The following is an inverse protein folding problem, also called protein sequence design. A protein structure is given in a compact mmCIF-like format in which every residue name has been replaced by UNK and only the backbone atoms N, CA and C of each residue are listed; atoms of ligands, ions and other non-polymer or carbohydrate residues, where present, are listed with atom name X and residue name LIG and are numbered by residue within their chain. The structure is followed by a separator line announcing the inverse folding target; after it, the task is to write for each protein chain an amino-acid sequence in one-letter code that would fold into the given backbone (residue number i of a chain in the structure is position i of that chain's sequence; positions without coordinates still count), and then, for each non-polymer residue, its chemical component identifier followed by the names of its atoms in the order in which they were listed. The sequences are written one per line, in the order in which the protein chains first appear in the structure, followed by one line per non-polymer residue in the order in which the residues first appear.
data_IF_901266313813
#
_entry.id   IF_901266313813
#
_cell.length_a   1.000
_cell.length_b   1.000
_cell.length_c   1.000
_cell.angle_alpha   90.00
_cell.angle_beta   90.00
_cell.angle_gamma   90.00
#
_symmetry.space_group_name_H-M   'P 1'
#
loop_
_entity.id
_entity.type
_entity.pdbx_description
1 polymer ?
#
# COMPACT_ATOMS: atom_id res chain seq x y z
N UNK A 1 5.74 31.97 15.89
CA UNK A 1 4.39 31.64 15.19
C UNK A 1 4.62 30.46 14.56
N UNK A 2 3.75 29.74 14.70
CA UNK A 2 4.66 28.68 13.27
C UNK A 2 4.04 28.80 12.13
N UNK A 3 3.81 29.51 11.82
CA UNK A 3 3.56 29.38 10.16
C UNK A 3 2.35 28.59 9.50
N UNK A 4 1.98 27.73 10.60
CA UNK A 4 1.02 26.36 10.19
C UNK A 4 -0.57 27.04 10.76
N UNK A 5 -1.48 26.41 9.69
CA UNK A 5 -2.96 27.42 9.71
C UNK A 5 -3.38 25.77 9.16
N UNK A 6 -4.69 25.74 10.31
CA UNK A 6 -5.78 24.39 9.76
C UNK A 6 -7.05 25.22 9.41
N UNK A 7 -7.41 25.03 8.09
CA UNK A 7 -8.07 25.61 7.06
C UNK A 7 -10.07 24.73 7.29
N UNK A 8 -9.43 23.89 7.64
CA UNK A 8 -10.65 22.60 8.06
C UNK A 8 -11.52 22.91 9.08
N UNK A 9 -12.96 22.70 9.21
CA UNK A 9 -13.68 22.41 10.59
C UNK A 9 -13.37 21.68 11.03
N UNK A 10 -13.02 22.23 12.90
CA UNK A 10 -12.78 21.46 13.87
C UNK A 10 -14.08 21.09 14.34
N UNK A 11 -13.87 19.62 14.29
CA UNK A 11 -15.35 19.01 14.63
C UNK A 11 -14.64 18.35 16.43
N UNK A 12 -15.37 17.62 16.65
CA UNK A 12 -15.49 17.38 18.28
C UNK A 12 -14.26 16.11 18.28
N UNK A 13 -13.18 16.77 19.24
CA UNK A 13 -11.98 15.99 19.33
C UNK A 13 -11.49 15.91 18.58
N UNK A 14 -11.09 16.58 17.21
CA UNK A 14 -9.82 17.28 16.33
C UNK A 14 -9.05 17.51 17.23
N UNK A 15 -9.43 18.56 18.01
CA UNK A 15 -8.21 19.13 18.89
C UNK A 15 -6.99 18.33 19.74
N UNK A 16 -7.71 16.68 19.94
CA UNK A 16 -7.26 16.46 20.61
C UNK A 16 -5.97 15.60 19.11
N UNK A 17 -6.55 15.73 17.85
CA UNK A 17 -5.40 15.21 17.13
C UNK A 17 -4.33 16.66 16.61
N UNK A 18 -5.08 17.76 16.19
CA UNK A 18 -4.43 18.89 15.74
C UNK A 18 -4.04 19.99 17.08
N UNK A 19 -3.78 19.60 18.09
CA UNK A 19 -2.96 20.39 19.17
C UNK A 19 -1.66 21.33 18.53
N UNK A 20 -0.98 22.35 18.83
CA UNK A 20 -0.13 23.00 18.48
C UNK A 20 0.89 22.63 18.91
N UNK A 21 1.58 21.74 19.44
CA UNK A 21 3.01 21.61 19.31
C UNK A 21 2.75 20.43 18.22
N UNK A 22 1.78 19.17 17.55
CA UNK A 22 1.70 18.60 16.42
C UNK A 22 1.80 19.43 15.39
N UNK A 23 1.00 20.50 15.45
CA UNK A 23 1.22 21.20 14.20
C UNK A 23 2.38 22.13 13.96
N UNK A 24 3.29 22.13 14.69
CA UNK A 24 4.18 22.88 15.00
C UNK A 24 5.59 21.77 14.31
N UNK A 25 5.45 20.34 14.55
CA UNK A 25 5.99 19.27 14.10
C UNK A 25 5.91 19.31 13.08
N UNK A 26 4.33 19.01 12.52
CA UNK A 26 3.98 18.97 10.75
C UNK A 26 4.54 20.19 9.97
N UNK A 27 4.65 21.43 10.49
CA UNK A 27 5.39 22.62 9.86
C UNK A 27 6.91 22.35 9.87
N UNK A 28 7.64 21.89 10.66
CA UNK A 28 8.82 21.74 10.42
C UNK A 28 9.22 20.71 9.33
N UNK A 29 8.42 19.38 9.76
CA UNK A 29 8.88 17.62 8.28
C UNK A 29 8.29 18.62 6.94
N UNK A 30 7.23 19.62 7.10
CA UNK A 30 7.15 20.14 5.62
C UNK A 30 8.75 21.50 5.52
N UNK A 31 8.47 21.91 5.90
CA UNK A 31 9.66 23.08 5.74
C UNK A 31 11.71 22.26 5.58
N UNK A 32 11.52 21.30 6.06
CA UNK A 32 12.69 20.51 5.73
C UNK A 32 12.71 19.48 4.59
N UNK A 33 11.82 18.49 4.30
CA UNK A 33 11.64 17.47 3.44
C UNK A 33 10.36 18.51 1.76
N UNK A 34 9.52 19.46 2.05
CA UNK A 34 8.82 19.40 0.90
C UNK A 34 9.76 20.32 0.07
N UNK A 35 11.31 20.54 0.03
CA UNK A 35 12.06 20.93 -1.13
C UNK A 35 11.93 19.98 -2.27
N UNK A 36 12.78 19.02 -1.25
CA UNK A 36 13.29 17.45 -2.21
C UNK A 36 11.30 16.85 -2.16
N UNK A 37 10.77 16.80 -1.55
CA UNK A 37 9.76 16.29 -2.64
C UNK A 37 8.66 16.87 -3.92
N UNK A 38 9.04 18.37 -3.86
CA UNK A 38 8.71 19.06 -4.95
C UNK A 38 9.42 18.45 -6.24
N UNK A 39 11.08 18.54 -5.91
CA UNK A 39 11.86 18.03 -6.73
C UNK A 39 12.05 16.76 -7.49
N UNK A 40 11.54 15.76 -6.55
CA UNK A 40 11.07 14.25 -7.18
C UNK A 40 9.85 14.51 -8.04
N UNK A 41 8.62 14.82 -7.37
CA UNK A 41 7.30 15.00 -8.47
C UNK A 41 7.83 15.59 -9.08
N UNK A 42 8.76 16.52 -9.63
CA UNK A 42 8.98 17.63 -10.80
C UNK A 42 10.27 16.11 -12.35
N UNK A 43 11.43 15.60 -11.18
CA UNK A 43 11.67 14.52 -11.81
C UNK A 43 10.68 13.36 -12.17
N UNK A 44 9.64 12.50 -11.56
CA UNK A 44 8.34 12.37 -12.07
C UNK A 44 8.09 12.79 -13.71
N UNK A 45 7.91 13.72 -13.66
CA UNK A 45 7.23 14.65 -14.62
C UNK A 45 8.31 14.87 -15.58
N UNK A 46 9.52 14.69 -15.88
CA UNK A 46 10.53 14.84 -16.49
C UNK A 46 11.29 13.38 -17.41
N UNK A 47 10.57 12.01 -16.52
CA UNK A 47 10.59 11.09 -16.99
C UNK A 47 9.75 10.90 -17.90
N UNK A 48 8.00 11.12 -17.89
CA UNK A 48 6.88 10.70 -18.11
C UNK A 48 7.10 11.57 -19.92
N UNK A 49 7.66 12.68 -19.76
CA UNK A 49 8.14 13.64 -20.97
C UNK A 49 9.33 12.46 -21.60
N UNK A 50 10.69 12.05 -21.49
CA UNK A 50 11.13 11.36 -21.97
C UNK A 50 10.66 9.81 -22.60
N UNK A 51 9.73 9.47 -21.51
CA UNK A 51 9.23 8.30 -22.66
C UNK A 51 8.06 8.27 -23.85
N UNK A 52 7.64 9.78 -23.07
CA UNK A 52 6.51 10.42 -24.65
C UNK A 52 7.14 9.98 -25.33
N UNK A 53 8.93 10.67 -25.40
CA UNK A 53 9.38 10.81 -26.32
C UNK A 53 10.15 9.58 -27.62
N UNK A 54 10.11 8.89 -26.51
CA UNK A 54 10.35 7.19 -27.10
C UNK A 54 11.62 6.72 -26.32
N UNK A 55 12.16 7.44 -25.00
CA UNK A 55 12.73 6.74 -24.31
C UNK A 55 12.32 5.20 -23.74
N UNK A 56 13.06 4.30 -22.50
CA UNK A 56 12.55 3.47 -22.33
C UNK A 56 12.80 3.42 -21.01
N UNK A 57 12.05 2.44 -19.88
CA UNK A 57 12.48 1.91 -19.16
C UNK A 57 13.64 0.75 -18.11
N UNK A 58 14.78 0.89 -17.57
CA UNK A 58 15.93 0.00 -18.01
C UNK A 58 16.21 0.09 -16.44
N UNK A 59 16.99 -0.77 -15.75
CA UNK A 59 17.91 -1.60 -14.74
C UNK A 59 18.52 -0.15 -15.10
N UNK A 60 18.71 0.85 -13.84
CA UNK A 60 20.09 1.78 -13.58
C UNK A 60 21.07 1.16 -13.19
N UNK A 61 22.39 1.69 -14.58
CA UNK A 61 23.48 1.42 -14.51
C UNK A 61 24.06 2.14 -13.39
N UNK A 62 24.41 3.60 -12.76
CA UNK A 62 24.34 3.94 -11.86
C UNK A 62 24.40 3.14 -9.96
N UNK A 63 23.29 2.39 -10.21
CA UNK A 63 23.08 1.92 -9.19
C UNK A 63 23.48 0.10 -9.32
N UNK A 64 23.93 -0.03 -10.07
CA UNK A 64 24.19 -1.42 -10.49
C UNK A 64 25.17 -2.08 -9.40
N UNK A 65 26.73 -1.63 -8.96
CA UNK A 65 26.62 -2.02 -7.54
C UNK A 65 25.98 -2.38 -6.18
N UNK A 66 24.40 -1.59 -6.01
CA UNK A 66 23.78 -1.81 -5.24
C UNK A 66 23.64 -3.56 -5.16
N UNK A 67 22.92 -3.89 -6.64
CA UNK A 67 22.49 -5.32 -7.09
C UNK A 67 23.43 -6.27 -6.78
N UNK A 68 24.79 -5.72 -7.34
CA UNK A 68 25.71 -6.84 -6.78
C UNK A 68 26.19 -6.83 -5.95
N UNK A 69 26.20 -6.42 -5.09
CA UNK A 69 26.64 -6.20 -3.71
C UNK A 69 25.99 -7.49 -2.98
N UNK A 70 26.63 -8.74 -2.68
CA UNK A 70 25.89 -9.60 -1.86
C UNK A 70 26.16 -9.51 -0.26
N UNK A 71 26.87 -8.40 0.38
CA UNK A 71 26.43 -8.67 1.37
C UNK A 71 25.76 -7.62 2.70
N UNK A 72 24.56 -6.84 2.06
CA UNK A 72 23.75 -6.21 2.72
C UNK A 72 22.41 -6.91 3.03
N UNK A 73 21.98 -7.03 3.55
CA UNK A 73 20.58 -7.43 3.76
C UNK A 73 19.66 -6.11 4.64
N UNK A 74 18.18 -6.21 4.61
CA UNK A 74 17.28 -5.92 5.38
C UNK A 74 17.40 -5.85 6.58
N UNK A 75 16.72 -4.88 7.48
CA UNK A 75 16.21 -5.74 9.12
C UNK A 75 15.94 -6.59 9.49
N UNK A 76 15.79 -6.90 10.44
CA UNK A 76 15.37 -8.59 10.59
C UNK A 76 13.71 -7.84 10.49
N UNK A 77 12.85 -9.23 10.74
CA UNK A 77 11.31 -8.24 11.17
C UNK A 77 10.67 -8.10 12.13
N UNK A 78 10.24 -6.89 12.47
CA UNK A 78 9.65 -6.65 13.53
C UNK A 78 8.65 -7.66 14.19
N UNK A 79 8.14 -7.23 15.34
CA UNK A 79 7.08 -8.25 16.24
C UNK A 79 5.83 -7.41 15.70
N UNK A 80 5.24 -9.16 15.53
CA UNK A 80 3.80 -8.84 14.72
C UNK A 80 4.15 -8.69 12.98
N UNK A 81 5.14 -8.32 12.44
CA UNK A 81 5.61 -8.25 11.22
C UNK A 81 5.63 -9.66 10.89
N UNK A 82 6.56 -10.90 12.22
CA UNK A 82 7.12 -12.29 11.24
C UNK A 82 6.12 -12.97 10.65
N UNK A 83 5.43 -12.86 11.37
CA UNK A 83 3.70 -13.96 9.84
C UNK A 83 2.85 -13.11 9.56
N UNK A 84 2.85 -12.83 8.39
CA UNK A 84 2.24 -11.69 7.82
C UNK A 84 1.34 -12.98 6.60
N UNK A 85 0.94 -13.87 6.67
CA UNK A 85 -0.09 -14.83 5.60
C UNK A 85 -0.88 -14.47 5.31
N UNK A 86 -1.77 -13.46 5.91
CA UNK A 86 -2.78 -12.73 5.77
C UNK A 86 -2.94 -11.41 6.20
N UNK A 87 -3.03 -10.50 5.38
CA UNK A 87 -3.44 -8.85 5.50
C UNK A 87 -4.64 -8.49 4.74
N UNK A 88 -5.35 -7.90 5.56
CA UNK A 88 -6.81 -7.12 5.13
C UNK A 88 -6.29 -5.60 5.09
N UNK A 89 -6.89 -5.42 4.32
CA UNK A 89 -6.53 -3.34 3.95
C UNK A 89 -8.45 -2.96 4.28
N UNK A 90 -8.39 -1.57 3.95
CA UNK A 90 -9.67 -1.20 4.50
C UNK A 90 -9.65 0.53 5.21
N UNK A 91 -10.89 1.02 5.16
CA UNK A 91 -10.45 2.57 5.39
C UNK A 91 -10.84 2.53 6.57
N UNK A 92 -10.20 3.52 7.15
CA UNK A 92 -10.30 3.99 8.67
C UNK A 92 -11.36 4.39 9.63
N UNK A 93 -12.73 4.26 9.03
CA UNK A 93 -14.10 4.69 9.35
C UNK A 93 -13.63 3.79 11.00
N UNK A 94 -14.73 4.26 11.97
CA UNK A 94 -15.04 3.34 13.36
C UNK A 94 -15.02 1.90 12.99
N UNK A 95 -16.40 1.76 12.33
CA UNK A 95 -16.87 0.49 11.99
C UNK A 95 -15.61 -0.24 11.16
N UNK A 96 -15.69 0.15 10.00
CA UNK A 96 -14.62 -0.91 9.38
C UNK A 96 -12.95 -1.03 9.85
N UNK A 97 -12.23 -0.28 10.63
CA UNK A 97 -11.31 0.12 11.70
C UNK A 97 -11.54 -1.39 13.07
N UNK A 98 -12.87 -1.61 13.29
CA UNK A 98 -12.86 -2.71 14.22
C UNK A 98 -13.06 -4.21 13.85
N UNK A 99 -13.91 -4.39 12.80
CA UNK A 99 -14.04 -5.55 11.93
C UNK A 99 -12.65 -5.74 11.26
N UNK A 100 -12.07 -5.25 10.64
CA UNK A 100 -10.78 -5.21 10.06
C UNK A 100 -9.90 -6.05 11.38
N UNK A 101 -9.44 -5.43 12.63
CA UNK A 101 -8.98 -5.99 13.62
C UNK A 101 -9.07 -6.98 14.06
N UNK A 102 -10.51 -7.22 14.30
CA UNK A 102 -11.55 -8.30 14.66
C UNK A 102 -11.03 -9.60 13.41
N UNK A 103 -11.06 -9.34 12.34
CA UNK A 103 -11.10 -10.46 11.06
C UNK A 103 -10.44 -11.67 11.43
N UNK A 104 -9.77 -11.71 11.94
CA UNK A 104 -8.37 -12.65 12.40
C UNK A 104 -6.97 -12.95 11.50
N UNK A 105 -7.26 -11.62 10.52
CA UNK A 105 -5.98 -11.56 9.74
C UNK A 105 -5.24 -11.05 10.48
N UNK A 106 -3.47 -11.46 10.05
CA UNK A 106 -1.90 -11.41 10.94
C UNK A 106 -2.14 -9.63 10.69
N UNK A 107 -2.39 -9.08 10.24
CA UNK A 107 -2.36 -7.53 9.96
C UNK A 107 -3.36 -7.06 9.18
N UNK A 108 -3.51 -5.84 9.37
CA UNK A 108 -4.45 -5.12 9.35
C UNK A 108 -4.14 -3.42 8.45
N UNK A 109 -4.12 -3.44 6.97
CA UNK A 109 -3.78 -1.92 6.30
C UNK A 109 -4.93 -0.91 6.41
N UNK A 110 -3.96 -0.48 7.36
CA UNK A 110 -5.00 0.69 7.21
C UNK A 110 -5.32 1.60 6.64
N UNK A 111 -5.82 1.91 5.30
CA UNK A 111 -5.52 2.98 4.24
C UNK A 111 -6.33 3.99 4.29
N UNK A 112 -5.61 5.26 4.40
CA UNK A 112 -5.79 6.46 4.61
C UNK A 112 -5.87 6.54 3.20
N UNK A 113 -4.86 5.80 2.01
CA UNK A 113 -4.51 7.07 0.56
C UNK A 113 -6.11 6.20 -0.51
N UNK A 114 -6.11 4.70 -0.76
CA UNK A 114 -7.04 4.39 -1.78
C UNK A 114 -8.04 4.25 -1.15
N UNK A 115 -8.75 3.46 0.10
CA UNK A 115 -10.07 3.06 0.65
C UNK A 115 -10.46 4.45 1.31
N UNK A 116 -9.95 5.37 1.64
CA UNK A 116 -10.41 6.80 1.95
C UNK A 116 -10.68 7.63 1.00
N UNK A 117 -11.52 8.43 0.61
CA UNK A 117 -11.63 9.69 -0.13
C UNK A 117 -10.94 10.88 0.79
N UNK A 118 -10.30 11.82 0.25
CA UNK A 118 -9.52 12.70 1.14
C UNK A 118 -10.15 13.68 1.70
N UNK A 119 -11.49 13.39 2.13
CA UNK A 119 -12.72 14.39 2.79
C UNK A 119 -11.69 14.15 4.17
N UNK A 120 -11.70 16.04 4.93
CA UNK A 120 -10.88 16.28 6.33
C UNK A 120 -11.69 15.12 7.22
N UNK A 121 -12.61 15.11 6.92
CA UNK A 121 -13.62 14.07 8.31
C UNK A 121 -12.88 12.46 8.32
N UNK A 122 -12.42 12.15 7.26
CA UNK A 122 -11.53 10.87 6.73
C UNK A 122 -10.65 11.14 7.27
N UNK A 123 -9.68 12.14 6.80
CA UNK A 123 -8.13 12.64 7.14
C UNK A 123 -8.02 12.37 9.06
N UNK A 124 -9.06 13.40 9.73
CA UNK A 124 -8.61 13.98 10.75
C UNK A 124 -9.62 12.28 11.97
N UNK A 125 -10.81 12.39 11.58
CA UNK A 125 -11.57 11.49 12.15
C UNK A 125 -10.64 9.62 11.86
N UNK A 126 -10.32 9.61 11.29
CA UNK A 126 -9.38 8.23 10.41
C UNK A 126 -7.79 7.85 11.83
N UNK A 127 -7.45 9.68 11.88
CA UNK A 127 -6.00 9.84 13.08
C UNK A 127 -6.97 9.14 14.45
N UNK A 128 -7.88 9.63 15.00
CA UNK A 128 -8.56 9.72 16.18
C UNK A 128 -9.53 8.07 16.53
N UNK A 129 -9.87 7.18 15.31
CA UNK A 129 -10.12 6.19 14.85
C UNK A 129 -8.77 4.71 15.26
N UNK A 130 -7.86 5.37 14.67
CA UNK A 130 -6.28 4.40 15.09
C UNK A 130 -6.39 4.45 15.98
N UNK A 131 -6.04 5.82 16.71
CA UNK A 131 -5.73 6.31 18.63
C UNK A 131 -6.79 5.64 19.42
N UNK A 132 -7.98 5.93 19.26
CA UNK A 132 -9.02 4.97 19.86
C UNK A 132 -8.59 3.42 19.55
N UNK A 133 -8.63 2.59 18.66
CA UNK A 133 -8.35 1.26 18.55
C UNK A 133 -7.08 0.86 19.18
N UNK A 134 -6.05 1.67 19.11
CA UNK A 134 -4.65 1.37 20.06
C UNK A 134 -4.98 1.45 21.42
N UNK A 135 -5.68 2.34 21.61
CA UNK A 135 -6.21 2.73 23.15
C UNK A 135 -7.21 1.75 23.89
N UNK A 136 -7.73 1.17 23.04
CA UNK A 136 -8.38 0.27 23.22
C UNK A 136 -10.31 1.24 23.57
N UNK A 137 -9.99 2.60 23.22
CA UNK A 137 -11.00 3.20 23.82
C UNK A 137 -12.37 3.09 22.05
N UNK A 138 -11.88 2.23 21.20
CA UNK A 138 -13.29 2.43 20.26
C UNK A 138 -13.89 2.26 20.38
N UNK A 139 -15.28 2.34 19.61
CA UNK A 139 -16.57 1.78 19.98
C UNK A 139 -17.81 2.16 18.76
N UNK A 140 -18.16 1.45 18.05
CA UNK A 140 -18.92 1.85 17.16
C UNK A 140 -20.67 0.83 17.38
N UNK A 141 -21.67 1.92 17.70
CA UNK A 141 -23.25 1.47 17.23
C UNK A 141 -23.41 2.10 15.95
N UNK A 142 -24.34 1.01 15.11
CA UNK A 142 -24.75 1.43 13.91
C UNK A 142 -25.82 1.87 14.18
N UNK A 143 -27.40 2.61 13.17
CA UNK A 143 -28.43 3.12 13.22
C UNK A 143 -29.67 1.93 13.40
N UNK A 144 -29.40 1.08 12.95
CA UNK A 144 -30.04 -0.06 13.47
C UNK A 144 -29.65 -0.89 14.95
N UNK A 145 -29.09 -0.52 15.79
CA UNK A 145 -29.29 -0.93 17.09
C UNK A 145 -27.65 -2.27 17.47
N UNK A 146 -26.76 -2.28 16.10
CA UNK A 146 -25.99 -3.10 15.98
C UNK A 146 -24.61 -2.69 16.82
N UNK A 147 -24.14 -2.90 17.29
CA UNK A 147 -22.93 -2.30 18.66
C UNK A 147 -21.65 -3.39 18.27
N UNK A 148 -20.58 -2.75 17.66
CA UNK A 148 -19.33 -3.67 17.26
C UNK A 148 -18.38 -2.83 18.08
N UNK A 149 -17.53 -3.99 18.46
CA UNK A 149 -15.98 -3.88 19.88
C UNK A 149 -15.28 -4.58 19.45
N UNK A 150 -13.76 -4.44 20.07
CA UNK A 150 -12.58 -4.76 19.64
C UNK A 150 -12.60 -6.21 20.25
N UNK A 151 -12.06 -7.24 19.96
CA UNK A 151 -11.98 -8.56 20.71
C UNK A 151 -11.35 -8.44 21.72
N UNK A 152 -10.14 -9.32 22.21
CA UNK A 152 -9.37 -9.36 23.23
C UNK A 152 -7.59 -9.30 22.01
N UNK A 153 -6.88 -8.44 23.01
CA UNK A 153 -5.29 -8.10 22.52
C UNK A 153 -4.77 -9.33 21.29
N UNK A 154 -4.97 -10.37 21.86
CA UNK A 154 -4.21 -11.54 21.44
C UNK A 154 -4.87 -11.82 20.02
N UNK A 155 -6.08 -11.67 19.46
CA UNK A 155 -6.83 -11.88 18.48
C UNK A 155 -6.94 -10.41 17.55
N UNK A 156 -6.09 -9.32 17.96
CA UNK A 156 -6.04 -8.23 17.13
C UNK A 156 -5.42 -8.62 15.84
N UNK A 157 -5.42 -8.23 15.00
CA UNK A 157 -4.60 -8.00 13.86
C UNK A 157 -3.73 -6.35 13.79
N UNK A 158 -1.85 -6.88 13.65
CA UNK A 158 -1.35 -5.95 13.48
C UNK A 158 -1.22 -4.74 13.12
N UNK A 159 -2.11 -3.47 13.58
CA UNK A 159 -1.97 -2.44 12.80
C UNK A 159 -0.57 -1.76 11.59
N UNK A 160 -1.12 -2.04 10.43
CA UNK A 160 0.02 -0.80 9.42
C UNK A 160 -0.54 0.16 8.67
N UNK A 161 -0.09 1.52 8.60
CA UNK A 161 -0.82 2.07 8.27
C UNK A 161 -0.30 2.63 6.73
N UNK A 162 -1.23 2.95 5.98
CA UNK A 162 -1.10 3.45 4.43
C UNK A 162 -1.15 4.70 4.23
N UNK A 163 -0.38 5.54 4.62
CA UNK A 163 -0.12 7.34 4.43
C UNK A 163 -0.40 7.44 2.71
N UNK A 164 -1.53 8.74 2.88
CA UNK A 164 -1.12 9.05 1.21
C UNK A 164 0.03 8.96 0.27
N UNK A 165 0.09 8.61 -1.19
CA UNK A 165 1.38 9.15 -1.47
C UNK A 165 2.24 10.45 -1.82
N UNK A 166 3.52 10.50 -2.06
CA UNK A 166 3.92 11.66 -2.35
C UNK A 166 3.35 12.75 -3.33
N UNK A 167 2.82 12.18 -4.31
CA UNK A 167 1.72 13.25 -5.13
C UNK A 167 0.56 13.91 -4.77
N UNK A 168 -0.06 13.27 -3.45
CA UNK A 168 -1.25 14.23 -2.76
C UNK A 168 -0.97 15.41 -1.70
N UNK A 169 -1.73 16.33 -1.71
CA UNK A 169 -1.54 17.24 -1.14
C UNK A 169 -2.33 17.25 0.31
N UNK A 170 -2.39 17.98 1.02
CA UNK A 170 -3.70 18.11 2.57
C UNK A 170 -3.29 19.53 2.16
N UNK A 171 -5.15 20.00 1.33
CA UNK A 171 -5.13 21.43 1.33
C UNK A 171 -5.76 21.91 2.50
N UNK A 172 -6.00 20.80 3.39
CA UNK A 172 -6.95 22.29 5.01
C UNK A 172 -5.75 22.58 5.67
N UNK A 173 -4.44 21.99 5.93
CA UNK A 173 -2.76 22.28 6.45
C UNK A 173 -2.38 23.19 5.41
N UNK A 174 -2.12 24.08 5.85
CA UNK A 174 -1.25 24.80 5.09
C UNK A 174 0.24 25.44 5.99
N UNK A 175 1.17 25.57 5.47
CA UNK A 175 2.69 25.84 6.11
C UNK A 175 2.91 26.94 5.67
N UNK A 176 3.02 28.20 6.02
CA UNK A 176 3.66 29.57 4.99
C UNK A 176 2.90 29.86 4.02
N UNK A 177 1.58 29.14 4.16
CA UNK A 177 0.90 29.73 3.35
C UNK A 177 0.73 28.32 2.24
N UNK A 178 1.26 27.58 1.48
CA UNK A 178 0.99 26.11 1.07
C UNK A 178 0.61 25.19 1.93
N UNK A 179 -0.19 24.59 0.69
CA UNK A 179 -0.67 23.01 1.25
C UNK A 179 0.59 22.13 1.64
N UNK A 180 -0.06 21.49 2.88
CA UNK A 180 1.05 20.34 2.99
C UNK A 180 0.83 19.55 2.40
N UNK A 181 2.14 18.53 2.33
CA UNK A 181 2.19 16.96 1.91
C UNK A 181 1.35 16.11 2.62
N UNK A 182 0.02 15.25 1.95
CA UNK A 182 -0.82 14.28 2.68
C UNK A 182 0.06 13.38 3.02
N UNK A 183 0.57 12.85 2.76
CA UNK A 183 1.93 12.06 2.82
C UNK A 183 2.84 12.32 4.47
N UNK A 184 3.26 13.20 4.57
CA UNK A 184 3.73 14.09 5.90
C UNK A 184 2.78 14.07 7.04
N UNK A 185 1.29 14.25 6.34
CA UNK A 185 -0.01 14.47 7.05
C UNK A 185 -0.39 13.32 8.13
N UNK A 186 -0.39 12.60 7.19
CA UNK A 186 -0.92 10.71 7.37
C UNK A 186 0.06 10.47 8.87
N UNK A 187 1.78 10.26 8.00
CA UNK A 187 2.28 9.34 8.58
C UNK A 187 2.68 10.07 10.49
N UNK A 188 2.54 11.60 9.90
CA UNK A 188 3.37 12.36 11.21
C UNK A 188 2.25 12.26 12.75
N UNK A 189 1.00 12.23 12.04
CA UNK A 189 -0.67 12.48 13.14
C UNK A 189 -0.19 11.06 13.76
N UNK A 190 0.16 9.99 12.91
CA UNK A 190 -0.06 8.47 13.49
C UNK A 190 1.02 8.28 14.35
N UNK A 191 2.16 8.50 13.82
CA UNK A 191 3.63 8.33 14.65
C UNK A 191 3.17 9.29 16.07
N UNK A 192 3.09 10.22 15.81
CA UNK A 192 2.94 11.45 17.50
C UNK A 192 1.77 11.06 18.11
N UNK A 193 0.79 10.41 17.91
CA UNK A 193 -0.60 9.99 18.40
C UNK A 193 0.12 8.47 18.97
N UNK A 194 0.46 7.71 17.95
CA UNK A 194 0.34 6.19 18.27
C UNK A 194 1.77 5.79 17.93
N UNK A 195 2.42 6.33 18.25
CA UNK A 195 3.73 5.32 17.94
C UNK A 195 4.56 5.12 19.08
N UNK A 196 4.43 5.68 20.20
CA UNK A 196 4.91 5.08 21.57
C UNK A 196 3.99 4.39 22.41
N UNK A 197 2.67 4.53 21.69
CA UNK A 197 1.73 3.39 22.76
C UNK A 197 1.92 2.33 21.59
N UNK A 198 2.36 2.35 20.49
CA UNK A 198 2.52 0.90 19.95
C UNK A 198 3.63 0.16 20.29
N UNK A 199 5.03 1.05 20.50
CA UNK A 199 6.09 0.34 21.32
C UNK A 199 5.73 0.02 22.22
N UNK A 200 5.11 0.74 23.49
CA UNK A 200 5.01 0.07 24.84
C UNK A 200 3.73 -1.44 24.92
N UNK A 201 3.18 -1.53 23.73
CA UNK A 201 2.59 -2.81 23.40
C UNK A 201 3.48 -3.57 22.51
N UNK A 202 4.80 -3.88 22.81
CA UNK A 202 5.70 -4.24 22.10
C UNK A 202 5.43 -4.74 20.58
N UNK A 203 5.12 -3.57 19.55
CA UNK A 203 5.07 -3.62 18.27
C UNK A 203 6.20 -2.27 17.73
N UNK A 204 5.72 -1.45 16.70
CA UNK A 204 6.03 -0.43 16.22
C UNK A 204 5.01 0.33 15.57
N UNK A 205 5.15 1.81 15.11
CA UNK A 205 4.74 1.88 14.23
C UNK A 205 5.25 1.91 12.85
N UNK A 206 3.75 1.09 11.86
CA UNK A 206 4.43 0.02 10.83
C UNK A 206 3.53 0.93 9.94
N UNK A 207 4.46 1.32 8.41
CA UNK A 207 3.62 2.04 7.45
C UNK A 207 4.00 0.69 5.94
N UNK A 208 2.60 1.05 4.93
CA UNK A 208 3.18 0.79 3.49
C UNK A 208 2.91 2.04 3.00
N UNK A 209 3.99 2.07 1.84
CA UNK A 209 4.47 3.63 1.56
C UNK A 209 3.79 2.76 -0.21
N UNK A 210 2.98 3.82 -0.40
CA UNK A 210 2.69 3.79 -1.69
C UNK A 210 2.66 4.46 -2.70
N UNK A 211 3.12 4.27 -4.39
CA UNK A 211 3.01 5.04 -5.21
C UNK A 211 4.15 5.60 -5.72
N UNK A 212 5.34 4.80 -5.16
CA UNK A 212 7.34 5.55 -5.09
C UNK A 212 7.37 4.86 -6.60
N UNK A 213 7.41 5.95 -7.43
CA UNK A 213 8.04 5.98 -8.38
C UNK A 213 9.90 5.62 -8.82
N UNK A 214 10.24 5.40 -7.59
CA UNK A 214 11.91 5.68 -7.81
C UNK A 214 12.56 5.21 -6.29
N UNK A 215 13.93 5.08 -6.56
CA UNK A 215 14.93 4.61 -4.81
C UNK A 215 15.09 5.96 -4.07
N UNK A 216 14.96 6.87 -5.10
CA UNK A 216 14.99 8.27 -4.29
C UNK A 216 14.05 9.05 -3.24
N UNK A 217 12.45 8.18 -3.95
CA UNK A 217 11.51 8.58 -3.34
C UNK A 217 11.40 8.04 -1.72
N UNK A 218 11.85 6.64 -1.69
CA UNK A 218 12.47 5.35 -0.61
C UNK A 218 13.71 6.02 0.45
N UNK A 219 13.98 6.82 -0.55
CA UNK A 219 15.60 7.95 0.52
C UNK A 219 15.17 9.10 1.03
N UNK A 220 13.91 9.82 0.66
CA UNK A 220 12.96 10.28 1.32
C UNK A 220 12.57 9.96 2.17
N UNK A 221 11.75 8.66 2.07
CA UNK A 221 11.30 8.37 3.28
C UNK A 221 12.30 8.05 4.51
N UNK A 222 13.39 6.97 3.91
CA UNK A 222 14.54 6.98 4.81
C UNK A 222 14.40 8.29 5.77
N UNK A 223 14.95 9.20 5.26
CA UNK A 223 15.12 10.79 5.55
C UNK A 223 13.99 10.92 6.77
N UNK A 224 13.21 10.65 6.05
CA UNK A 224 11.75 11.24 7.12
C UNK A 224 11.82 10.67 8.06
N UNK A 225 12.28 9.19 8.39
CA UNK A 225 11.85 8.17 9.46
C UNK A 225 12.83 8.37 10.61
N UNK A 226 14.20 8.50 9.53
CA UNK A 226 15.44 8.90 10.77
C UNK A 226 14.83 10.11 11.58
N UNK A 227 14.63 11.15 11.01
CA UNK A 227 14.50 12.50 11.25
C UNK A 227 13.11 12.57 12.29
N UNK A 228 11.87 11.87 12.17
CA UNK A 228 10.74 11.84 12.85
C UNK A 228 10.66 11.09 14.09
N UNK A 229 11.81 10.06 13.99
CA UNK A 229 12.13 9.19 15.07
C UNK A 229 12.98 9.99 16.22
N UNK A 230 14.26 10.50 16.04
CA UNK A 230 14.40 12.02 16.72
C UNK A 230 13.40 12.71 17.62
N UNK A 231 12.63 13.38 16.65
CA UNK A 231 12.04 14.31 16.98
C UNK A 231 10.27 13.85 18.23
N UNK A 232 10.48 12.51 18.01
CA UNK A 232 9.31 12.16 18.62
C UNK A 232 10.02 10.88 20.04
N UNK A 233 11.15 10.73 19.90
CA UNK A 233 12.43 10.26 21.09
C UNK A 233 12.08 8.49 21.05
N UNK A 234 11.42 8.01 19.82
CA UNK A 234 11.74 6.61 19.66
C UNK A 234 13.17 6.07 19.09
N UNK A 235 13.42 4.62 19.07
CA UNK A 235 14.54 4.58 18.85
C UNK A 235 14.94 4.69 17.37
N UNK A 236 15.91 4.77 16.77
CA UNK A 236 16.07 4.44 15.37
C UNK A 236 15.86 3.29 14.92
N UNK A 237 15.91 2.31 13.83
CA UNK A 237 15.22 1.48 13.10
C UNK A 237 13.41 0.70 13.94
N UNK A 238 12.84 1.40 14.38
CA UNK A 238 11.48 1.50 15.07
C UNK A 238 10.53 1.39 14.31
N UNK A 239 10.48 1.91 13.26
CA UNK A 239 9.50 2.55 12.19
C UNK A 239 10.14 1.10 11.44
N UNK A 240 8.67 0.53 10.41
CA UNK A 240 9.25 -0.50 9.74
C UNK A 240 8.14 -0.11 8.83
N UNK A 241 8.29 -0.43 7.09
CA UNK A 241 7.92 0.05 5.98
C UNK A 241 8.18 -1.20 4.85
N UNK A 242 6.95 -1.39 4.50
CA UNK A 242 6.88 -2.18 2.97
C UNK A 242 6.30 -1.51 2.07
N UNK A 243 7.21 -1.52 0.96
CA UNK A 243 6.61 -0.46 0.19
C UNK A 243 5.84 -1.10 -0.86
N UNK A 244 4.81 -0.54 -1.72
CA UNK A 244 3.67 -1.45 -2.67
C UNK A 244 4.79 -0.84 -4.18
N UNK A 245 5.15 -1.93 -4.43
CA UNK A 245 5.67 -1.81 -5.69
C UNK A 245 4.37 -2.09 -7.15
N UNK A 246 3.84 -0.80 -7.08
CA UNK A 246 2.65 -0.67 -7.88
C UNK A 246 2.52 0.29 -8.80
N UNK A 247 3.96 0.83 -9.14
CA UNK A 247 4.27 1.95 -9.86
C UNK A 247 5.15 1.32 -11.39
N UNK A 248 5.04 1.44 -12.64
CA UNK A 248 5.69 0.73 -13.34
C UNK A 248 7.38 0.81 -12.97
N UNK A 249 7.76 2.23 -13.02
CA UNK A 249 9.55 2.73 -12.73
C UNK A 249 9.84 1.73 -11.61
N UNK A 250 9.03 1.52 -10.53
CA UNK A 250 9.54 0.91 -9.25
C UNK A 250 10.02 -0.56 -9.62
N UNK A 251 9.81 -0.81 -10.23
CA UNK A 251 9.56 -2.69 -11.22
C UNK A 251 11.43 -2.22 -11.25
N UNK A 252 11.39 -1.72 -11.56
CA UNK A 252 13.21 -1.69 -12.06
C UNK A 252 14.04 -1.06 -11.09
N UNK A 253 13.43 -0.42 -10.16
CA UNK A 253 14.11 -0.16 -9.01
C UNK A 253 14.27 -1.30 -7.40
N UNK A 254 13.27 -2.03 -7.82
CA UNK A 254 13.11 -2.88 -6.50
C UNK A 254 14.31 -3.15 -4.96
N UNK A 255 15.66 -3.53 -5.89
CA UNK A 255 16.87 -3.85 -4.63
C UNK A 255 17.06 -2.05 -3.93
N UNK A 256 17.37 -1.06 -5.46
CA UNK A 256 17.56 0.24 -4.81
C UNK A 256 16.77 0.67 -4.09
N UNK A 257 15.12 0.58 -3.68
CA UNK A 257 14.26 0.55 -2.67
C UNK A 257 14.57 -0.01 -1.37
N UNK A 258 14.88 -1.20 -1.42
CA UNK A 258 14.98 -1.79 -0.55
C UNK A 258 16.39 -1.24 0.64
N UNK A 259 17.29 -1.14 -0.75
CA UNK A 259 18.57 -0.53 -0.04
C UNK A 259 18.72 0.38 1.03
N UNK A 260 17.74 1.84 0.18
CA UNK A 260 17.49 3.39 0.77
C UNK A 260 16.51 3.08 2.41
N UNK A 261 15.86 1.54 2.20
CA UNK A 261 15.29 1.87 3.62
C UNK A 261 15.81 0.47 4.16
N UNK A 262 16.72 0.11 4.00
CA UNK A 262 17.22 -1.16 4.53
C UNK A 262 17.35 -1.49 6.27
N UNK A 263 17.22 -0.41 6.92
CA UNK A 263 17.12 -0.22 8.40
C UNK A 263 15.82 0.03 9.24
N UNK A 264 14.83 0.15 8.25
CA UNK A 264 13.34 0.66 8.40
C UNK A 264 12.38 -0.49 7.14
N UNK A 265 13.01 -1.56 6.59
CA UNK A 265 12.30 -2.01 5.80
C UNK A 265 11.58 -3.64 6.32
N UNK A 266 9.99 -3.96 5.94
CA UNK A 266 9.48 -4.46 6.13
C UNK A 266 9.04 -5.53 4.94
N UNK A 267 9.41 -5.12 3.89
CA UNK A 267 9.61 -6.00 2.27
C UNK A 267 8.50 -5.04 1.62
N UNK A 268 8.50 -5.75 0.80
CA UNK A 268 7.87 -5.15 -1.01
C UNK A 268 6.32 -6.10 -0.84
N UNK A 269 5.65 -5.29 -1.75
CA UNK A 269 4.49 -5.82 -2.10
C UNK A 269 3.71 -5.58 -3.72
N UNK A 270 3.57 -6.89 -3.86
CA UNK A 270 2.95 -6.56 -5.16
C UNK A 270 1.91 -6.07 -5.78
N UNK A 271 1.31 -4.63 -5.83
CA UNK A 271 0.25 -3.65 -6.48
C UNK A 271 -0.19 -3.98 -7.85
N UNK A 272 -1.50 -5.16 -7.97
CA UNK A 272 -1.90 -5.58 -9.36
C UNK A 272 -2.75 -4.87 -10.30
N UNK A 273 -3.53 -3.97 -9.57
CA UNK A 273 -4.43 -3.04 -10.35
C UNK A 273 -3.46 -1.45 -10.58
N UNK A 274 -2.72 -1.26 -9.70
CA UNK A 274 -2.10 0.20 -9.85
C UNK A 274 -1.02 0.05 -11.10
N UNK A 275 0.16 -1.35 -10.94
CA UNK A 275 1.11 -1.48 -12.04
C UNK A 275 0.11 -1.46 -13.32
N UNK A 276 -0.62 -1.96 -13.45
CA UNK A 276 -1.27 -2.13 -14.95
C UNK A 276 -1.63 -0.69 -15.33
N UNK A 277 -2.07 0.07 -14.29
CA UNK A 277 -2.69 1.67 -14.73
C UNK A 277 -1.36 2.77 -14.70
N UNK A 278 -0.26 2.12 -14.33
CA UNK A 278 0.87 2.67 -14.36
C UNK A 278 1.71 2.79 -15.85
N UNK A 279 1.54 1.11 -16.35
CA UNK A 279 1.53 0.84 -17.77
C UNK A 279 1.30 1.85 -18.64
N UNK A 280 -0.17 1.91 -18.67
CA UNK A 280 -0.99 2.70 -19.55
C UNK A 280 -0.13 4.42 -19.28
N UNK A 281 0.09 4.22 -17.78
CA UNK A 281 0.48 6.11 -17.75
C UNK A 281 1.19 6.20 -18.51
N UNK A 282 2.45 5.58 -18.25
CA UNK A 282 3.86 5.71 -18.46
C UNK A 282 3.81 5.71 -20.67
N UNK A 283 3.37 4.87 -20.93
CA UNK A 283 2.74 4.49 -22.30
C UNK A 283 1.59 4.97 -22.79
N UNK A 284 1.09 5.63 -22.46
CA UNK A 284 -0.48 6.03 -23.19
C UNK A 284 0.00 6.36 -24.60
N UNK A 285 1.26 7.36 -24.97
CA UNK A 285 1.29 8.06 -26.40
C UNK A 285 2.13 6.95 -27.25
N UNK A 286 2.56 5.73 -26.71
CA UNK A 286 3.57 4.78 -27.66
C UNK A 286 2.90 4.04 -28.48
N UNK A 287 1.49 4.06 -28.83
CA UNK A 287 0.99 3.09 -29.62
C UNK A 287 0.31 1.60 -28.87
N UNK A 288 0.43 1.04 -29.84
CA UNK A 288 -0.27 -0.73 -29.91
C UNK A 288 1.01 -1.73 -29.36
N UNK A 289 1.82 -1.23 -29.07
CA UNK A 289 3.00 -2.25 -28.57
C UNK A 289 2.96 -1.97 -27.14
N UNK A 290 1.74 -1.25 -26.64
CA UNK A 290 2.08 -0.95 -24.99
C UNK A 290 0.35 -1.30 -24.56
N UNK A 291 -0.50 -1.39 -26.07
CA UNK A 291 -1.80 -1.24 -25.64
C UNK A 291 -2.34 -2.84 -24.66
N UNK A 292 -2.39 -2.88 -23.85
CA UNK A 292 -3.60 -3.77 -23.20
C UNK A 292 -4.88 -3.98 -23.28
N UNK A 293 -4.72 -5.41 -23.45
CA UNK A 293 -6.16 -5.90 -23.68
C UNK A 293 -7.70 -5.95 -22.63
N UNK A 294 -8.71 -6.26 -22.76
CA UNK A 294 -9.45 -5.68 -21.99
C UNK A 294 -9.00 -6.63 -20.47
N UNK A 295 -9.02 -5.64 -19.40
CA UNK A 295 -9.11 -5.45 -18.16
C UNK A 295 -9.17 -7.33 -17.39
N UNK A 296 -9.90 -8.13 -17.98
CA UNK A 296 -10.29 -9.45 -17.28
C UNK A 296 -8.36 -10.33 -18.14
N UNK A 297 -8.50 -9.91 -18.59
CA UNK A 297 -7.35 -10.93 -19.80
C UNK A 297 -6.10 -10.59 -19.05
N UNK A 298 -6.01 -9.63 -18.62
CA UNK A 298 -4.33 -9.35 -17.85
C UNK A 298 -4.61 -9.55 -16.55
N UNK A 299 -4.24 -11.05 -16.41
CA UNK A 299 -3.96 -12.12 -15.13
C UNK A 299 -2.44 -11.83 -14.60
N UNK A 300 -2.27 -12.08 -13.40
CA UNK A 300 -0.84 -12.39 -12.76
C UNK A 300 -0.25 -13.64 -13.31
N UNK A 301 -0.87 -14.32 -14.82
CA UNK A 301 0.55 -14.87 -15.19
C UNK A 301 0.51 -14.74 -16.51
N UNK A 302 0.52 -13.57 -17.03
CA UNK A 302 0.65 -13.21 -18.40
C UNK A 302 2.25 -12.33 -18.14
N UNK A 303 2.96 -12.91 -19.60
CA UNK A 303 4.67 -12.94 -19.45
C UNK A 303 5.11 -11.82 -18.54
N UNK A 304 4.94 -10.28 -18.80
CA UNK A 304 5.20 -9.13 -17.88
C UNK A 304 4.76 -8.89 -16.61
N UNK A 305 3.89 -9.72 -15.95
CA UNK A 305 3.47 -9.69 -14.84
C UNK A 305 4.15 -10.83 -14.01
N UNK A 306 4.51 -11.68 -14.37
CA UNK A 306 5.15 -12.65 -14.21
C UNK A 306 6.21 -12.64 -13.67
N UNK A 307 7.23 -12.03 -14.93
CA UNK A 307 8.69 -11.36 -14.78
C UNK A 307 8.25 -10.36 -13.27
N UNK A 308 6.97 -8.98 -13.61
CA UNK A 308 7.61 -8.14 -12.00
C UNK A 308 7.36 -9.36 -10.77
N UNK A 309 6.61 -10.37 -10.58
CA UNK A 309 6.14 -11.03 -9.50
C UNK A 309 7.31 -12.17 -9.05
N UNK A 310 7.84 -12.32 -9.97
CA UNK A 310 9.29 -13.39 -9.94
C UNK A 310 10.35 -12.45 -9.41
N UNK A 311 10.18 -11.16 -9.96
CA UNK A 311 11.71 -9.94 -9.73
C UNK A 311 11.72 -9.83 -8.65
N UNK A 312 10.33 -9.44 -8.16
CA UNK A 312 9.94 -9.46 -6.41
C UNK A 312 10.15 -9.92 -5.54
N UNK A 313 10.00 -11.41 -5.56
CA UNK A 313 10.15 -12.46 -4.77
C UNK A 313 11.59 -12.53 -4.49
N UNK A 314 11.92 -13.24 -5.88
CA UNK A 314 13.92 -13.04 -5.76
C UNK A 314 14.31 -11.62 -5.19
N UNK A 315 13.95 -10.61 -5.45
CA UNK A 315 14.31 -9.55 -4.73
C UNK A 315 14.79 -9.45 -3.20
N UNK A 316 13.24 -9.65 -2.64
CA UNK A 316 12.55 -9.70 -1.43
C UNK A 316 13.60 -10.45 -0.40
N UNK A 317 14.08 -11.99 -1.43
CA UNK A 317 14.48 -12.82 -0.31
C UNK A 317 15.80 -12.96 -0.14
N UNK A 318 16.82 -12.78 -1.83
CA UNK A 318 17.78 -12.22 -1.88
C UNK A 318 18.11 -10.99 -0.94
N UNK A 319 17.28 -10.21 -0.40
CA UNK A 319 17.83 -9.22 0.62
C UNK A 319 16.98 -9.57 1.99
N UNK A 320 16.44 -10.51 2.54
CA UNK A 320 15.92 -10.99 4.14
C UNK A 320 14.73 -10.08 3.97
N UNK A 321 14.11 -9.63 2.94
CA UNK A 321 13.03 -8.74 2.93
C UNK A 321 11.23 -10.03 3.05
N UNK A 322 10.13 -9.69 3.69
CA UNK A 322 8.99 -10.18 3.09
C UNK A 322 9.27 -9.85 1.66
N UNK A 323 8.17 -10.74 0.89
CA UNK A 323 7.50 -10.33 -0.47
C UNK A 323 5.99 -10.50 -0.40
N UNK A 324 4.74 -10.09 -0.23
CA UNK A 324 3.98 -10.05 -0.11
C UNK A 324 2.95 -9.94 -1.36
N UNK A 325 2.15 -10.88 -1.95
CA UNK A 325 1.44 -10.70 -2.79
C UNK A 325 0.23 -9.67 -2.97
N UNK A 326 -0.47 -9.66 -4.34
CA UNK A 326 -1.97 -9.08 -4.18
C UNK A 326 -2.53 -8.95 -3.69
N UNK A 327 -4.01 -8.28 -3.93
CA UNK A 327 -5.06 -8.37 -3.26
C UNK A 327 -6.35 -9.16 -3.37
N UNK A 328 -6.67 -10.01 -3.07
CA UNK A 328 -7.85 -11.00 -3.55
C UNK A 328 -9.34 -9.84 -3.21
N UNK A 329 -10.00 -9.27 -4.68
CA UNK A 329 -10.88 -8.05 -4.54
C UNK A 329 -11.98 -8.87 -4.34
N UNK A 330 -11.87 -10.28 -4.23
CA UNK A 330 -13.53 -10.43 -4.68
C UNK A 330 -14.55 -10.39 -3.23
N UNK A 331 -15.71 -10.16 -3.52
CA UNK A 331 -16.79 -9.43 -2.24
C UNK A 331 -17.77 -11.11 -2.35
N UNK A 332 -17.58 -11.98 -1.64
CA UNK A 332 -18.60 -12.94 -1.35
C UNK A 332 -20.12 -12.41 -1.25
N UNK A 333 -20.59 -13.26 -1.88
CA UNK A 333 -21.95 -12.75 -2.00
C UNK A 333 -22.93 -13.87 -1.36
N UNK A 334 -23.68 -13.59 -0.26
CA UNK A 334 -24.42 -15.01 0.37
C UNK A 334 -25.41 -15.17 -0.74
N UNK A 335 -26.01 -14.21 -1.66
CA UNK A 335 -27.79 -14.82 -2.80
C UNK A 335 -27.18 -15.61 -3.83
N UNK A 336 -25.91 -15.68 -4.48
CA UNK A 336 -25.51 -16.06 -5.14
C UNK A 336 -24.74 -17.51 -4.84
N UNK A 337 -24.91 -18.68 -4.71
CA UNK A 337 -23.89 -19.59 -4.35
C UNK A 337 -23.36 -20.46 -5.23
N UNK A 338 -23.48 -20.14 -6.10
CA UNK A 338 -22.82 -20.96 -7.42
C UNK A 338 -21.59 -19.89 -7.84
N UNK A 339 -22.43 -18.62 -8.06
CA UNK A 339 -21.15 -17.50 -8.28
C UNK A 339 -19.94 -17.45 -7.60
N UNK A 340 -20.30 -17.07 -6.27
CA UNK A 340 -19.63 -17.54 -4.96
C UNK A 340 -18.61 -18.36 -4.85
N UNK A 341 -19.11 -19.88 -5.52
CA UNK A 341 -18.29 -20.99 -5.09
C UNK A 341 -17.10 -20.62 -6.20
N UNK A 342 -17.55 -20.13 -7.59
CA UNK A 342 -16.64 -20.18 -8.66
C UNK A 342 -15.60 -18.93 -8.68
N UNK A 343 -15.87 -18.25 -7.35
CA UNK A 343 -14.88 -16.90 -7.34
C UNK A 343 -14.28 -17.43 -6.25
N UNK A 344 -14.90 -18.08 -5.55
CA UNK A 344 -13.44 -18.57 -4.37
C UNK A 344 -12.92 -19.08 -4.78
N UNK A 345 -12.94 -20.24 -5.80
CA UNK A 345 -12.09 -21.08 -6.40
C UNK A 345 -11.11 -20.41 -7.20
N UNK A 346 -11.36 -19.45 -7.97
CA UNK A 346 -10.31 -18.77 -8.72
C UNK A 346 -9.40 -18.10 -7.52
N UNK A 347 -10.05 -17.30 -6.22
CA UNK A 347 -8.84 -16.77 -5.36
C UNK A 347 -8.22 -17.90 -4.51
N UNK A 348 -8.42 -19.13 -4.55
CA UNK A 348 -7.58 -20.19 -4.07
C UNK A 348 -6.79 -20.44 -5.32
N UNK A 349 -6.88 -20.55 -5.84
CA UNK A 349 -5.73 -20.78 -7.42
C UNK A 349 -4.68 -19.73 -7.51
N UNK A 350 -5.00 -18.21 -7.05
CA UNK A 350 -4.38 -17.59 -7.47
C UNK A 350 -3.17 -17.25 -6.29
N UNK A 351 -4.29 -17.38 -5.05
CA UNK A 351 -3.48 -18.02 -3.72
C UNK A 351 -2.02 -18.90 -3.65
N UNK A 352 -2.46 -19.86 -4.02
CA UNK A 352 -2.06 -21.11 -3.80
C UNK A 352 -0.72 -21.08 -5.35
N UNK A 353 -1.04 -20.66 -6.34
CA UNK A 353 0.00 -19.87 -7.20
C UNK A 353 1.04 -18.87 -6.46
N UNK A 354 0.65 -18.03 -5.95
CA UNK A 354 1.41 -16.85 -4.42
C UNK A 354 2.22 -17.55 -3.86
N UNK A 355 1.50 -18.35 -3.23
CA UNK A 355 2.50 -19.63 -1.60
C UNK A 355 3.94 -20.01 -2.64
N UNK A 356 3.34 -20.74 -3.43
CA UNK A 356 4.28 -21.17 -4.33
C UNK A 356 5.20 -21.01 -5.44
N UNK A 357 5.09 -19.71 -5.34
CA UNK A 357 5.67 -18.75 -5.77
C UNK A 357 6.87 -18.22 -5.23
N UNK A 358 6.62 -18.15 -3.91
CA UNK A 358 7.52 -18.19 -2.56
C UNK A 358 6.83 -16.62 -1.89
N UNK A 359 5.68 -16.21 -2.01
CA UNK A 359 4.96 -14.85 -1.45
C UNK A 359 4.83 -15.59 0.11
N UNK A 360 5.30 -14.51 1.29
CA UNK A 360 5.28 -15.10 2.73
C UNK A 360 3.86 -14.33 3.18
N UNK A 361 2.93 -13.72 2.17
CA UNK A 361 1.51 -13.95 2.28
C UNK A 361 0.68 -13.14 1.48
N UNK A 362 -0.39 -12.56 1.88
CA UNK A 362 -0.86 -11.98 0.35
C UNK A 362 -2.16 -10.88 1.34
N UNK A 363 -2.97 -10.19 0.48
CA UNK A 363 -4.03 -9.00 0.93
C UNK A 363 -5.22 -9.82 0.68
N UNK A 364 -6.33 -9.56 1.56
CA UNK A 364 -7.78 -9.60 1.31
C UNK A 364 -8.40 -8.34 1.39
N UNK A 365 -9.90 -8.34 0.34
CA UNK A 365 -10.03 -6.95 0.75
C UNK A 365 -12.04 -7.20 1.60
N UNK A 366 -11.65 -8.41 2.05
CA UNK A 366 -13.09 -8.65 2.36
C UNK A 366 -12.21 -9.81 3.92
N UNK A 367 -13.48 -9.99 5.24
CA UNK A 367 -12.92 -10.78 5.96
C UNK A 367 -13.17 -12.25 5.94
N UNK A 368 -14.22 -12.50 5.14
CA UNK A 368 -14.59 -13.83 4.35
C UNK A 368 -13.50 -14.53 3.94
N UNK A 369 -12.17 -13.70 3.27
CA UNK A 369 -11.74 -13.73 2.72
C UNK A 369 -10.38 -14.75 3.01
N UNK A 370 -9.96 -14.17 4.59
CA UNK A 370 -8.97 -14.59 5.71
C UNK A 370 -8.84 -16.14 6.06
N UNK A 371 -10.00 -16.82 6.10
CA UNK A 371 -9.72 -17.75 6.65
C UNK A 371 -9.51 -18.82 5.12
N UNK A 372 -9.98 -18.23 3.84
CA UNK A 372 -9.66 -18.83 2.55
C UNK A 372 -8.12 -19.13 2.17
N UNK A 373 -7.30 -17.76 2.34
CA UNK A 373 -6.10 -17.32 2.00
C UNK A 373 -5.63 -17.83 2.72
N UNK A 374 -5.35 -17.96 4.16
CA UNK A 374 -4.78 -18.49 5.67
C UNK A 374 -4.83 -20.14 5.00
N UNK A 375 -5.57 -20.86 4.71
CA UNK A 375 -5.78 -22.65 4.48
C UNK A 375 -4.98 -22.77 3.12
N UNK A 376 -4.45 -21.69 2.25
CA UNK A 376 -3.68 -21.84 1.74
C UNK A 376 -2.21 -21.90 1.43
N UNK A 377 -2.15 -20.50 2.37
CA UNK A 377 -0.48 -20.20 3.14
C UNK A 377 -0.38 -21.35 3.84
N UNK A 378 -0.82 -21.60 5.07
CA UNK A 378 -1.05 -22.54 5.60
C UNK A 378 -0.47 -24.35 5.06
N UNK A 379 -1.29 -24.72 3.93
CA UNK A 379 -0.90 -25.92 3.07
C UNK A 379 0.89 -25.68 2.98
N UNK A 380 1.42 -24.24 2.65
CA UNK A 380 2.58 -24.12 1.94
C UNK A 380 3.68 -23.73 3.18
N UNK A 381 3.51 -22.86 4.04
CA UNK A 381 4.05 -22.44 5.38
C UNK A 381 4.27 -23.52 6.18
N UNK A 382 2.94 -23.71 6.16
CA UNK A 382 3.00 -25.33 7.79
C UNK A 382 3.31 -24.30 9.13
N UNK A 383 4.13 -24.84 10.20
CA UNK A 383 4.01 -23.55 11.22
C UNK A 383 5.40 -23.06 11.07
N UNK A 384 6.20 -22.55 9.72
CA UNK A 384 7.20 -21.75 9.73
C UNK A 384 6.20 -19.98 9.45
N UNK A 385 6.86 -19.34 9.66
CA UNK A 385 6.06 -17.82 9.53
C UNK A 385 5.96 -16.87 8.12
N UNK A 386 7.30 -17.80 7.72
CA UNK A 386 7.14 -17.02 6.20
C UNK A 386 8.19 -17.93 5.37
N UNK A 387 8.51 -17.53 4.53
CA UNK A 387 9.49 -18.39 3.33
C UNK A 387 10.66 -17.91 2.74
N UNK A 388 11.25 -16.69 3.79
CA UNK A 388 12.19 -16.10 2.88
C UNK A 388 13.33 -16.47 3.01
N UNK A 389 13.59 -17.99 3.57
CA UNK A 389 14.55 -18.82 3.11
C UNK A 389 14.79 -19.36 1.66
N UNK A 390 13.31 -19.36 0.90
CA UNK A 390 13.66 -19.53 -0.29
C UNK A 390 13.91 -18.92 -1.74
N UNK A 391 15.30 -18.59 -1.71
CA UNK A 391 15.90 -17.24 -2.62
C UNK A 391 16.07 -17.71 -3.77
N UNK A 392 14.91 -18.64 -4.50
CA UNK A 392 14.66 -18.05 -6.17
C UNK A 392 15.56 -18.01 -6.79
N UNK A 393 16.73 -18.83 -6.70
CA UNK A 393 17.61 -18.72 -7.68
C UNK A 393 17.85 -19.27 -8.99
N UNK A 394 16.30 -19.57 -9.21
CA UNK A 394 15.77 -20.31 -10.53
C UNK A 394 15.45 -18.68 -11.45
N UNK A 395 15.06 -17.75 -10.79
CA UNK A 395 14.93 -16.34 -11.51
C UNK A 395 15.96 -15.50 -11.68
N UNK A 396 15.58 -15.21 -13.30
CA UNK A 396 16.69 -14.38 -13.83
C UNK A 396 15.41 -13.28 -14.72
N UNK A 397 15.10 -12.33 -14.41
CA UNK A 397 14.70 -11.16 -15.20
C UNK A 397 15.13 -9.98 -15.66
N UNK A 398 15.03 -9.82 -17.08
CA UNK A 398 15.60 -9.23 -17.55
C UNK A 398 14.10 -7.52 -18.07
N UNK A 399 15.02 -6.61 -18.00
CA UNK A 399 14.27 -5.02 -18.33
C UNK A 399 13.35 -5.49 -19.57
N UNK A 400 13.79 -6.28 -20.80
CA UNK A 400 13.03 -6.74 -22.08
C UNK A 400 11.78 -7.37 -21.15
N UNK A 401 11.86 -8.35 -20.05
CA UNK A 401 10.55 -9.49 -19.76
C UNK A 401 9.85 -8.19 -19.35
N UNK A 402 10.25 -7.48 -18.35
CA UNK A 402 9.32 -6.26 -17.89
C UNK A 402 8.16 -5.80 -18.29
N UNK A 403 9.07 -5.18 -20.09
CA UNK A 403 8.32 -4.40 -20.84
C UNK A 403 7.67 -4.92 -21.59
N UNK A 404 7.80 -6.35 -21.71
CA UNK A 404 6.84 -7.74 -22.70
C UNK A 404 5.42 -7.46 -22.61
N UNK A 405 4.74 -6.04 -22.90
CA UNK A 405 3.37 -6.02 -22.54
C UNK A 405 2.83 -6.30 -23.97
N UNK A 406 3.25 -6.55 -24.77
CA UNK A 406 2.64 -6.97 -26.35
C UNK A 406 2.10 -8.15 -26.20
N UNK A 407 2.91 -9.18 -25.10
CA UNK A 407 2.64 -10.46 -24.96
C UNK A 407 1.61 -11.21 -24.11
N UNK A 408 0.91 -9.64 -24.22
CA UNK A 408 -0.48 -10.28 -23.06
C UNK A 408 -1.61 -10.59 -23.79
N UNK A 409 -2.15 -11.74 -23.75
CA UNK A 409 -3.27 -12.43 -25.06
C UNK A 409 -4.73 -11.72 -24.41
N UNK A 410 -5.54 -11.52 -25.46
CA UNK A 410 -6.89 -11.17 -25.06
C UNK A 410 -7.10 -9.88 -25.88
N UNK A 411 -8.10 -9.45 -26.63
CA UNK A 411 -8.81 -8.82 -27.51
C UNK A 411 -9.25 -6.84 -26.66
N UNK A 412 -9.21 -6.03 -27.05
CA UNK A 412 -9.73 -4.73 -26.92
C UNK A 412 -11.09 -4.58 -27.44
N UNK A 413 -12.44 -5.00 -26.50
CA UNK A 413 -13.59 -5.26 -27.05
C UNK A 413 -14.51 -4.14 -26.64
N UNK A 414 -15.63 -3.90 -27.15
CA UNK A 414 -16.58 -2.75 -26.58
C UNK A 414 -17.22 -3.37 -25.47
N UNK A 415 -17.55 -4.90 -25.04
CA UNK A 415 -17.90 -5.06 -23.71
C UNK A 415 -16.87 -4.51 -22.43
N UNK A 416 -15.52 -4.62 -23.17
CA UNK A 416 -14.53 -4.61 -22.18
C UNK A 416 -14.42 -2.73 -21.57
N UNK A 417 -14.64 -2.39 -23.27
CA UNK A 417 -14.91 -0.22 -22.68
C UNK A 417 -15.84 0.14 -22.14
N UNK A 418 -16.95 -0.57 -22.43
CA UNK A 418 -18.06 -0.34 -21.40
C UNK A 418 -18.00 -0.61 -20.03
N UNK A 419 -17.76 -1.96 -19.69
CA UNK A 419 -17.54 -1.87 -18.58
C UNK A 419 -16.78 -1.32 -17.59
N UNK A 420 -15.11 -0.71 -18.44
CA UNK A 420 -14.18 -0.05 -18.13
C UNK A 420 -15.48 1.61 -17.46
N UNK A 421 -15.74 2.18 -18.37
CA UNK A 421 -16.68 3.52 -18.37
C UNK A 421 -17.78 3.13 -17.06
N UNK A 422 -18.13 2.10 -17.62
CA UNK A 422 -19.30 2.06 -15.93
C UNK A 422 -19.01 2.04 -14.52
N UNK A 423 -17.47 1.07 -14.34
CA UNK A 423 -16.99 1.17 -13.04
C UNK A 423 -16.68 2.30 -12.81
N UNK A 424 -15.89 3.14 -13.68
CA UNK A 424 -15.40 4.60 -13.53
C UNK A 424 -16.25 5.35 -13.12
N UNK A 425 -17.47 5.09 -13.75
CA UNK A 425 -18.56 6.65 -13.11
C UNK A 425 -18.90 6.28 -12.23
N UNK A 426 -19.25 4.46 -11.45
CA UNK A 426 -19.64 4.22 -10.04
C UNK A 426 -18.80 4.47 -9.35
N UNK A 427 -17.60 4.36 -9.52
CA UNK A 427 -16.33 4.39 -8.36
C UNK A 427 -16.18 6.12 -7.85
N UNK A 428 -15.80 7.07 -9.47
CA UNK A 428 -16.11 8.58 -8.78
C UNK A 428 -17.19 8.82 -8.00
N UNK A 429 -18.42 8.48 -8.09
CA UNK A 429 -19.72 8.90 -7.69
C UNK A 429 -19.42 8.35 -6.37
N UNK A 430 -18.72 7.48 -5.92
CA UNK A 430 -18.70 6.46 -4.09
C UNK A 430 -18.01 7.46 -3.76
N UNK A 431 -16.43 7.53 -4.46
CA UNK A 431 -15.61 8.54 -3.64
C UNK A 431 -15.75 9.77 -3.63
N UNK A 432 -16.64 10.71 -4.90
CA UNK A 432 -17.12 12.10 -4.00
C UNK A 432 -17.90 12.05 -2.79
N UNK A 433 -18.84 11.22 -2.70
CA UNK A 433 -19.15 10.61 -1.71
C UNK A 433 -18.83 10.59 -0.27
N UNK A 434 -17.12 10.14 -0.17
CA UNK A 434 -16.49 10.12 0.83
C UNK A 434 -16.07 8.43 0.71
N UNK A 435 -16.37 7.82 0.18
CA UNK A 435 -16.00 5.97 0.01
C UNK A 435 -14.98 5.98 -1.11
N UNK A 436 -13.70 5.50 -0.65
CA UNK A 436 -12.35 5.47 -1.59
C UNK A 436 -12.21 3.91 -1.95
N UNK A 437 -13.55 2.73 -0.87
CA UNK A 437 -13.17 1.56 -1.41
C UNK A 437 -15.14 1.32 -1.98
N UNK A 438 -15.51 0.70 -2.90
CA UNK A 438 -16.97 0.59 -2.78
C UNK A 438 -17.09 -1.30 -3.95
N UNK A 439 -17.79 -1.47 -3.78
CA UNK A 439 -18.19 -3.31 -4.02
C UNK A 439 -18.75 -2.91 -5.53
N UNK A 440 -18.43 -2.85 -6.67
CA UNK A 440 -18.72 -2.89 -7.91
C UNK A 440 -18.73 -4.33 -8.46
N UNK A 441 -19.99 -5.11 -9.08
CA UNK A 441 -20.11 -5.88 -9.71
C UNK A 441 -19.43 -7.59 -8.62
N UNK A 442 -19.18 -7.23 -7.35
CA UNK A 442 -18.82 -8.55 -6.70
C UNK A 442 -17.78 -8.09 -6.45
N UNK A 443 -16.65 -6.99 -6.67
CA UNK A 443 -15.16 -6.60 -6.73
C UNK A 443 -15.14 -5.52 -6.07
N UNK A 444 -14.16 -5.56 -5.28
CA UNK A 444 -13.78 -4.15 -4.13
C UNK A 444 -12.80 -3.23 -5.87
N UNK A 445 -12.91 -2.45 -5.78
CA UNK A 445 -12.65 -1.15 -6.52
C UNK A 445 -12.47 -0.09 -5.94
N UNK A 446 -10.63 0.43 -5.72
CA UNK A 446 -10.54 1.19 -5.50
C UNK A 446 -8.78 1.74 -5.86
N UNK A 447 -8.87 2.42 -5.86
CA UNK A 447 -7.54 3.57 -6.31
C UNK A 447 -7.62 3.71 -7.81
N UNK A 448 -8.62 3.66 -8.45
CA UNK A 448 -8.79 4.32 -9.51
C UNK A 448 -8.97 5.60 -10.21
N UNK A 449 -8.45 6.71 -8.85
CA UNK A 449 -8.37 8.11 -9.28
C UNK A 449 -7.28 8.46 -9.19
N UNK A 450 -6.16 7.58 -8.84
CA UNK A 450 -4.97 8.18 -8.25
C UNK A 450 -3.98 8.25 -9.22
N UNK A 451 -4.40 7.22 -10.25
CA UNK A 451 -3.33 6.76 -11.71
C UNK A 451 -3.74 7.44 -12.56
#
# INVERSE_FOLDING_TARGET
MSGVEVTGPMHDRYDEILSSPVLELLGNLHREFGPQRRELLARRKQRDEELAAGGTLDFLDDTRHIREDASWRVADPAAGLVDRRVEITGPTDAKMTINALNSGAKVWLADQEDANSPLWENVVGGQLNLRDAITRTIDFSSADGKSYALKDDAELATIVVRPRGWHLPEKHILVDGEPMSGSLVDFALYLIHCGQLQVDRGAGPYYYLPKLESHLEARLWNDVFVRAQELVGIPAGTIRATVLIETYPAAFEMEEILYELRDHSAGLNAGRWDYMFSVIKCFRTRGREFLLPDRNSVTMTVPFMRAYTELLVRTCHKRGAHAIGGMAAFIPSRRDTEANATALSKVRDDKTREANDGFDGSWVAHPDLVPVCREVFDQVLGDRPNQRDKQRVDVSVSAAQLLDVAATPGDVTETGLRNNISVGIQYLESWLRGSGAVGINNMMELSLIHI
#
